data_IF_357978704965
#
_entry.id   IF_357978704965
#
_cell.length_a   1.000
_cell.length_b   1.000
_cell.length_c   1.000
_cell.angle_alpha   90.00
_cell.angle_beta   90.00
_cell.angle_gamma   90.00
#
_symmetry.space_group_name_H-M   'P 1'
#
loop_
_entity.id
_entity.type
_entity.pdbx_description
1 polymer ?
#
# COMPACT_ATOMS: atom_id res chain seq x y z
N UNK A 1 5.37 2.57 -3.71
CA UNK A 1 5.84 0.92 -4.28
C UNK A 1 4.53 0.25 -5.14
N UNK A 2 3.96 1.14 -6.32
CA UNK A 2 3.58 0.38 -7.70
C UNK A 2 4.07 -1.11 -8.12
N UNK A 3 5.44 -0.92 -8.32
CA UNK A 3 5.48 -2.02 -9.28
C UNK A 3 5.32 -1.73 -10.53
N UNK A 4 4.56 -3.43 -11.33
CA UNK A 4 4.55 -3.03 -12.23
C UNK A 4 3.29 -2.52 -12.52
N UNK A 5 2.05 -1.64 -11.19
CA UNK A 5 1.49 -1.22 -11.65
C UNK A 5 -0.35 -1.93 -11.46
N UNK A 6 -0.12 -3.19 -11.04
CA UNK A 6 -1.20 -4.10 -11.30
C UNK A 6 -2.46 -3.96 -10.17
N UNK A 7 -2.23 -3.21 -9.52
CA UNK A 7 -3.43 -2.87 -8.62
C UNK A 7 -4.15 -1.41 -9.32
N UNK A 8 -3.43 -0.74 -9.88
CA UNK A 8 -3.77 1.13 -10.10
C UNK A 8 -4.27 0.41 -11.61
N UNK A 9 -3.69 -0.52 -12.18
CA UNK A 9 -4.21 -1.01 -13.61
C UNK A 9 -5.97 -1.41 -13.25
N UNK A 10 -6.31 -2.25 -12.51
CA UNK A 10 -7.42 -2.97 -12.24
C UNK A 10 -8.68 -1.47 -11.58
N UNK A 11 -7.95 -0.72 -11.22
CA UNK A 11 -9.07 0.66 -11.14
C UNK A 11 -9.06 1.41 -12.08
N UNK A 12 -8.05 1.78 -12.87
CA UNK A 12 -7.88 2.43 -13.84
C UNK A 12 -8.63 1.88 -15.18
N UNK A 13 -8.75 0.64 -15.68
CA UNK A 13 -9.74 -0.12 -16.44
C UNK A 13 -11.17 -0.09 -15.80
N UNK A 14 -11.29 0.36 -14.67
CA UNK A 14 -13.17 0.35 -13.93
C UNK A 14 -13.31 2.35 -14.44
N UNK A 15 -12.50 2.55 -14.67
CA UNK A 15 -12.66 4.30 -15.06
C UNK A 15 -12.32 5.11 -13.55
N UNK A 16 -11.56 5.05 -12.61
CA UNK A 16 -11.09 5.56 -11.81
C UNK A 16 -9.95 6.44 -12.04
N UNK A 17 -9.71 7.60 -12.10
CA UNK A 17 -8.13 8.54 -12.27
C UNK A 17 -7.44 7.72 -11.05
N UNK A 18 -6.12 7.47 -11.71
CA UNK A 18 -5.08 6.65 -10.48
C UNK A 18 -3.68 7.00 -10.96
N UNK A 19 -3.19 7.12 -9.60
CA UNK A 19 -1.83 7.98 -9.24
C UNK A 19 -0.67 6.34 -9.36
N UNK A 20 -0.15 6.28 -9.84
CA UNK A 20 1.05 5.80 -9.50
C UNK A 20 2.64 5.94 -8.78
N UNK A 21 2.67 5.30 -7.65
CA UNK A 21 4.02 5.74 -7.09
C UNK A 21 5.08 4.97 -7.04
N UNK A 22 6.20 5.06 -7.46
CA UNK A 22 7.51 4.32 -7.28
C UNK A 22 9.05 4.91 -7.21
N UNK A 23 9.74 4.42 -6.54
CA UNK A 23 11.00 5.21 -7.07
C UNK A 23 11.55 4.93 -8.41
N UNK A 24 11.39 3.73 -8.67
CA UNK A 24 11.26 3.02 -10.57
C UNK A 24 9.85 3.04 -11.15
N UNK A 25 9.14 3.95 -11.42
CA UNK A 25 7.78 3.90 -12.58
C UNK A 25 8.24 3.34 -14.64
N UNK A 26 9.45 2.78 -14.44
CA UNK A 26 9.60 2.15 -15.72
C UNK A 26 8.78 0.82 -15.81
N UNK A 27 8.33 0.33 -15.03
CA UNK A 27 7.45 -0.18 -15.13
C UNK A 27 5.68 -0.11 -15.27
N UNK A 28 5.40 1.39 -15.39
CA UNK A 28 4.16 1.80 -16.13
C UNK A 28 4.28 2.51 -16.55
N UNK A 29 5.42 3.08 -17.15
CA UNK A 29 5.43 4.10 -18.80
C UNK A 29 4.74 3.80 -19.52
N UNK A 30 4.15 3.08 -20.11
CA UNK A 30 3.20 2.81 -20.88
C UNK A 30 2.43 3.21 -20.74
N UNK A 31 1.64 3.74 -19.69
CA UNK A 31 0.36 4.43 -19.24
C UNK A 31 0.56 5.99 -18.81
N UNK A 32 2.04 6.55 -19.28
CA UNK A 32 1.74 7.94 -19.42
C UNK A 32 1.33 8.97 -20.57
N UNK A 33 0.47 9.81 -20.24
CA UNK A 33 -0.62 10.58 -21.21
C UNK A 33 -1.81 9.80 -21.27
N UNK A 34 -2.07 8.84 -20.81
CA UNK A 34 -3.60 8.30 -21.06
C UNK A 34 -4.21 9.05 -19.86
N UNK A 35 -5.62 9.47 -19.98
CA UNK A 35 -6.16 10.26 -19.38
C UNK A 35 -6.37 9.36 -18.03
N UNK A 36 -6.62 10.55 -16.90
CA UNK A 36 -6.97 9.73 -15.83
C UNK A 36 -5.69 9.39 -14.73
N UNK A 37 -4.13 9.25 -15.56
CA UNK A 37 -3.09 8.73 -15.08
C UNK A 37 -2.04 9.68 -14.86
N UNK A 38 -1.94 9.58 -13.36
CA UNK A 38 -0.48 10.22 -12.73
C UNK A 38 0.36 8.92 -12.31
N UNK A 39 1.68 9.83 -13.05
CA UNK A 39 2.75 8.57 -12.56
C UNK A 39 3.75 9.53 -12.22
N UNK A 40 4.40 9.00 -10.43
CA UNK A 40 4.85 10.11 -9.44
C UNK A 40 5.98 8.77 -9.28
N UNK A 41 7.25 9.18 -9.88
CA UNK A 41 8.67 8.78 -9.73
C UNK A 41 9.71 9.27 -8.63
N UNK A 42 9.08 8.87 -7.36
CA UNK A 42 10.13 9.88 -6.20
C UNK A 42 10.16 8.19 -5.13
N UNK A 43 11.68 8.91 -4.16
CA UNK A 43 11.87 8.15 -3.35
C UNK A 43 10.57 8.29 -1.94
N UNK A 44 10.27 7.27 -2.02
CA UNK A 44 9.44 8.10 -0.22
C UNK A 44 9.75 7.08 1.59
N UNK A 45 11.15 6.55 0.80
CA UNK A 45 11.96 6.11 2.15
C UNK A 45 13.20 7.31 2.53
N UNK A 46 12.75 8.38 2.15
CA UNK A 46 13.40 9.64 2.83
C UNK A 46 13.00 10.08 4.07
N UNK A 47 13.88 10.21 4.82
CA UNK A 47 14.06 10.88 6.45
C UNK A 47 13.63 12.35 6.34
N UNK A 48 13.11 12.83 4.89
CA UNK A 48 12.43 14.02 4.83
C UNK A 48 10.69 13.95 5.15
N UNK A 49 10.43 14.46 6.13
CA UNK A 49 8.43 14.51 6.60
C UNK A 49 8.43 14.58 5.50
N UNK A 50 8.29 15.41 4.19
CA UNK A 50 7.53 15.67 3.10
C UNK A 50 7.76 14.66 1.14
N UNK A 51 8.10 13.59 1.69
CA UNK A 51 8.17 13.02 0.58
C UNK A 51 7.02 12.36 -0.34
N UNK A 52 5.86 12.63 0.74
CA UNK A 52 4.49 12.54 0.08
C UNK A 52 3.70 13.87 -0.76
N UNK A 53 3.80 13.74 -1.63
CA UNK A 53 3.04 15.11 -2.27
C UNK A 53 1.81 15.77 -2.31
N UNK A 54 1.04 15.04 -1.76
CA UNK A 54 -0.90 15.42 -1.34
C UNK A 54 -1.17 15.44 -0.33
N UNK A 55 -1.91 15.92 -0.17
CA UNK A 55 -2.99 16.73 1.09
C UNK A 55 -3.55 15.40 1.24
N UNK A 56 -3.88 15.95 2.71
CA UNK A 56 -4.79 14.58 3.58
C UNK A 56 -6.40 14.70 2.94
N UNK A 57 -6.54 13.59 2.88
CA UNK A 57 -7.94 13.27 2.47
C UNK A 57 -8.24 13.23 0.48
N UNK A 58 -6.79 13.05 -0.25
CA UNK A 58 -6.78 13.24 -1.39
C UNK A 58 -7.40 12.12 -2.39
N UNK A 59 -7.88 10.99 -1.44
CA UNK A 59 -7.68 9.75 -2.39
C UNK A 59 -8.79 9.27 -1.47
N UNK A 60 -9.83 8.72 -3.03
CA UNK A 60 -11.20 7.68 -2.40
C UNK A 60 -10.70 6.16 -2.17
N UNK A 61 -9.63 6.10 -2.59
CA UNK A 61 -8.53 4.53 -2.22
C UNK A 61 -7.45 4.80 -2.39
N UNK A 62 -6.74 4.13 -1.34
CA UNK A 62 -4.97 4.13 -1.11
C UNK A 62 -4.80 2.78 -1.06
N UNK A 63 -4.12 2.21 -2.08
CA UNK A 63 -3.49 0.54 -2.21
C UNK A 63 -1.84 0.74 -1.73
N UNK A 64 -1.74 -0.56 -0.88
CA UNK A 64 -0.58 -0.90 -0.92
C UNK A 64 0.00 -1.94 -0.60
N UNK A 65 0.75 -2.69 -1.70
CA UNK A 65 0.85 -3.94 -1.43
C UNK A 65 2.64 -4.45 -1.44
N UNK A 66 2.69 -5.34 -0.60
CA UNK A 66 4.39 -5.72 -0.30
C UNK A 66 5.50 -4.68 -0.08
N UNK A 67 4.75 -3.74 0.37
CA UNK A 67 5.85 -2.61 0.87
C UNK A 67 5.51 -2.37 2.40
N UNK A 68 6.43 -2.06 3.04
CA UNK A 68 6.58 -2.11 4.93
C UNK A 68 7.68 -0.63 4.80
N UNK A 69 6.91 0.27 4.85
CA UNK A 69 8.50 1.85 5.51
C UNK A 69 7.07 2.36 6.68
N UNK A 70 7.38 2.28 7.69
CA UNK A 70 6.33 2.35 8.58
C UNK A 70 6.23 3.81 8.54
N UNK A 71 7.58 4.88 8.42
CA UNK A 71 7.06 6.40 8.93
C UNK A 71 5.92 6.74 8.06
N UNK A 72 6.15 6.19 6.80
CA UNK A 72 5.09 6.60 6.07
C UNK A 72 3.08 6.26 5.82
N UNK A 73 3.18 5.21 7.12
CA UNK A 73 1.70 4.37 7.09
C UNK A 73 1.01 5.76 7.73
N UNK A 74 1.17 6.77 8.39
CA UNK A 74 0.26 7.52 9.06
C UNK A 74 -0.35 8.17 7.81
N UNK A 75 0.59 8.95 7.10
CA UNK A 75 0.32 9.87 6.11
C UNK A 75 -0.80 9.21 5.01
N UNK A 76 -0.20 8.39 4.29
CA UNK A 76 -0.73 7.17 3.41
C UNK A 76 -2.23 7.27 4.19
N UNK A 77 -2.74 7.08 5.32
CA UNK A 77 -3.85 6.75 6.20
C UNK A 77 -4.38 8.08 6.43
N UNK A 78 -4.05 9.32 6.54
CA UNK A 78 -4.60 10.24 6.24
C UNK A 78 -5.12 11.22 4.61
N UNK A 79 -4.22 10.18 3.79
CA UNK A 79 -4.39 10.75 2.71
C UNK A 79 -5.92 10.13 2.11
N UNK A 80 -6.48 9.15 2.71
CA UNK A 80 -7.56 8.48 2.33
C UNK A 80 -9.05 9.38 2.44
N UNK A 81 -9.65 10.11 1.75
CA UNK A 81 -10.51 10.82 2.10
C UNK A 81 -12.02 10.48 2.93
N UNK A 82 -12.78 11.05 3.02
CA UNK A 82 -14.11 10.82 4.40
C UNK A 82 -15.11 9.93 3.35
N UNK A 83 -15.36 8.68 3.82
CA UNK A 83 -15.92 7.51 2.76
C UNK A 83 -14.93 6.82 2.09
N UNK A 84 -13.81 6.70 2.06
CA UNK A 84 -12.90 6.27 1.04
C UNK A 84 -11.86 4.95 2.03
N UNK A 85 -11.12 4.42 0.92
CA UNK A 85 -10.68 2.81 1.80
C UNK A 85 -9.46 2.81 1.82
N UNK A 86 -8.68 2.19 2.59
CA UNK A 86 -7.57 1.31 2.67
C UNK A 86 -7.08 0.44 2.46
N UNK A 87 -6.10 0.00 1.72
CA UNK A 87 -6.10 -1.51 1.19
C UNK A 87 -4.80 -1.36 1.48
N UNK A 88 -4.13 -2.68 2.79
CA UNK A 88 -3.03 -2.48 2.82
C UNK A 88 -2.34 -4.11 2.81
N UNK A 89 -1.42 -4.63 2.22
CA UNK A 89 -1.23 -6.38 2.29
C UNK A 89 0.30 -6.00 2.48
N UNK A 90 0.93 -6.73 3.62
CA UNK A 90 2.29 -7.20 3.12
C UNK A 90 2.46 -8.32 4.15
N UNK A 91 4.19 -8.93 3.66
CA UNK A 91 4.66 -9.81 4.59
C UNK A 91 4.81 -9.35 6.15
N UNK A 92 4.41 -10.60 6.68
CA UNK A 92 4.78 -10.92 8.24
C UNK A 92 4.91 -11.64 8.86
N UNK A 93 5.90 -11.59 10.53
CA UNK A 93 6.72 -12.43 11.15
C UNK A 93 6.38 -14.23 10.56
N UNK A 94 7.15 -14.82 10.36
CA UNK A 94 7.25 -15.98 9.71
C UNK A 94 7.33 -16.56 8.96
N UNK A 95 7.72 -15.34 7.31
CA UNK A 95 7.47 -15.46 5.98
C UNK A 95 9.23 -15.72 5.83
N UNK A 96 10.07 -15.51 7.09
CA UNK A 96 11.84 -15.52 7.02
C UNK A 96 11.78 -16.97 6.45
N UNK A 97 11.21 -17.63 6.67
CA UNK A 97 10.89 -19.79 7.07
C UNK A 97 10.91 -19.81 5.48
N UNK A 98 10.24 -18.67 4.43
CA UNK A 98 9.38 -19.33 2.94
C UNK A 98 10.53 -18.88 1.99
N UNK A 99 11.37 -17.21 2.58
CA UNK A 99 11.73 -16.03 1.60
C UNK A 99 11.90 -15.18 1.99
N UNK A 100 12.38 -13.88 0.70
CA UNK A 100 12.42 -12.64 1.40
C UNK A 100 11.20 -12.32 1.17
N UNK A 101 10.67 -11.04 2.30
CA UNK A 101 12.07 -10.81 2.98
C UNK A 101 12.10 -11.52 4.17
N UNK A 102 13.43 -11.16 4.31
CA UNK A 102 14.20 -12.30 6.09
C UNK A 102 14.07 -11.01 7.27
N UNK A 103 14.68 -9.72 6.81
CA UNK A 103 14.68 -8.60 7.66
C UNK A 103 13.36 -7.90 8.34
N UNK A 104 12.90 -8.65 9.89
CA UNK A 104 12.28 -7.79 10.46
C UNK A 104 12.10 -6.65 10.65
N UNK A 105 12.60 -5.50 9.77
CA UNK A 105 11.76 -4.35 9.87
C UNK A 105 10.94 -4.30 8.55
N UNK A 106 10.97 -5.25 7.94
CA UNK A 106 10.45 -5.41 6.68
C UNK A 106 9.20 -6.78 6.63
N UNK A 107 8.61 -6.89 7.75
CA UNK A 107 7.89 -7.68 8.45
C UNK A 107 6.96 -7.35 9.08
N UNK A 108 5.06 -7.26 9.13
CA UNK A 108 4.85 -7.17 10.16
C UNK A 108 4.57 -7.81 11.49
N UNK A 109 4.60 -7.10 12.47
CA UNK A 109 3.82 -8.05 13.77
C UNK A 109 2.84 -8.56 14.09
N UNK A 110 2.32 -9.16 14.63
CA UNK A 110 1.20 -9.95 14.90
C UNK A 110 0.35 -8.71 15.15
N UNK A 111 -0.76 -9.09 14.35
CA UNK A 111 -2.10 -8.03 14.34
C UNK A 111 -1.50 -6.38 14.57
N UNK A 112 -0.29 -5.77 13.75
CA UNK A 112 0.08 -4.55 13.85
C UNK A 112 -0.56 -3.45 12.69
N UNK A 113 -1.36 -4.03 11.75
CA UNK A 113 -2.42 -3.15 10.76
C UNK A 113 -3.38 -3.03 11.59
N UNK A 114 -3.64 -3.85 12.21
CA UNK A 114 -4.76 -3.07 13.13
C UNK A 114 -4.34 -2.00 14.50
N UNK A 115 -3.56 -2.44 14.93
CA UNK A 115 -2.88 -1.02 15.74
C UNK A 115 -2.97 -0.10 15.38
N UNK A 116 -2.80 -0.15 13.57
CA UNK A 116 -2.16 1.29 12.88
C UNK A 116 -3.65 1.60 12.76
N UNK A 117 -4.37 1.10 12.68
CA UNK A 117 -6.12 1.14 12.33
C UNK A 117 -6.75 2.00 13.17
N UNK A 118 -5.85 1.74 14.09
CA UNK A 118 -6.68 1.99 16.10
C UNK A 118 -7.45 3.59 16.01
N UNK A 119 -8.44 4.33 16.04
CA UNK A 119 -8.73 5.86 16.01
C UNK A 119 -8.35 6.39 14.75
N UNK A 120 -8.33 5.65 13.91
CA UNK A 120 -8.00 6.59 12.47
C UNK A 120 -9.40 6.25 11.55
N UNK A 121 -9.24 4.75 11.40
CA UNK A 121 -10.05 4.24 10.38
C UNK A 121 -10.87 3.05 10.77
N UNK A 122 -11.97 2.94 10.50
CA UNK A 122 -12.57 1.22 10.56
C UNK A 122 -12.42 0.25 9.72
N UNK A 123 -12.26 -0.47 10.80
CA UNK A 123 -11.54 -1.86 9.95
C UNK A 123 -12.97 -2.52 9.48
N UNK A 124 -12.88 -3.00 8.55
CA UNK A 124 -14.25 -3.81 7.82
C UNK A 124 -13.48 -5.00 7.36
N UNK A 125 -12.13 -5.49 7.53
CA UNK A 125 -11.56 -6.98 7.09
C UNK A 125 -9.80 -6.72 7.28
N UNK A 126 -9.83 -7.89 8.17
CA UNK A 126 -8.53 -7.70 8.82
C UNK A 126 -8.07 -9.78 8.14
N UNK A 127 -6.58 -10.13 7.99
CA UNK A 127 -6.69 -11.12 8.22
C UNK A 127 -5.02 -11.27 7.97
N UNK A 128 -4.64 -12.68 8.96
CA UNK A 128 -2.60 -12.86 9.15
C UNK A 128 -3.14 -14.44 8.91
N UNK A 129 -2.30 -14.22 7.18
CA UNK A 129 -2.55 -16.09 7.33
C UNK A 129 -1.41 -16.29 6.18
N UNK A 130 -0.68 -17.43 6.20
CA UNK A 130 -0.17 -18.73 5.52
C UNK A 130 0.04 -18.92 4.22
N UNK A 131 -0.29 -18.28 2.73
CA UNK A 131 -0.43 -18.82 1.99
C UNK A 131 0.28 -19.92 1.41
N UNK A 132 -0.62 -20.94 0.69
CA UNK A 132 -0.15 -22.25 0.40
C UNK A 132 1.11 -22.40 -0.59
N UNK A 133 1.40 -23.25 -1.19
CA UNK A 133 2.05 -23.77 -2.47
C UNK A 133 1.24 -23.24 -3.78
N UNK A 134 1.80 -22.80 -4.38
CA UNK A 134 3.07 -22.30 -5.02
C UNK A 134 3.83 -21.72 -4.67
N UNK A 135 3.59 -20.28 -3.84
CA UNK A 135 4.40 -19.58 -3.31
C UNK A 135 3.76 -18.95 -2.03
N UNK A 136 4.54 -19.82 -0.98
CA UNK A 136 4.01 -19.81 0.76
C UNK A 136 4.69 -18.45 1.06
N UNK A 137 3.95 -17.73 1.54
CA UNK A 137 3.91 -16.19 2.49
C UNK A 137 2.85 -16.33 3.98
N UNK A 138 3.83 -15.59 4.65
CA UNK A 138 3.04 -15.22 5.82
C UNK A 138 2.96 -13.77 5.27
N UNK A 139 1.52 -13.55 5.49
CA UNK A 139 1.03 -12.48 5.12
C UNK A 139 -0.11 -11.42 6.26
N UNK A 140 -0.13 -10.23 6.41
CA UNK A 140 -1.11 -9.54 7.23
C UNK A 140 -2.00 -8.60 5.66
N UNK A 141 -2.77 -8.55 5.93
CA UNK A 141 -3.46 -7.77 5.07
C UNK A 141 -5.39 -7.08 5.86
N UNK A 142 -5.51 -6.19 5.19
CA UNK A 142 -6.23 -5.36 5.61
C UNK A 142 -6.99 -4.30 5.02
N UNK A 143 -8.43 -4.29 4.89
CA UNK A 143 -9.44 -3.13 4.54
C UNK A 143 -9.92 -2.12 5.46
N UNK A 144 -9.83 -0.93 5.53
CA UNK A 144 -10.34 -0.04 6.16
C UNK A 144 -11.09 0.98 5.79
N UNK A 145 -11.87 2.04 6.34
CA UNK A 145 -12.74 2.99 5.88
C UNK A 145 -12.44 3.94 6.60
N UNK A 146 -12.40 5.28 6.40
CA UNK A 146 -12.16 7.05 7.08
C UNK A 146 -13.86 6.90 6.86
N UNK A 147 -14.73 6.98 7.97
CA UNK A 147 -16.31 7.70 8.53
C UNK A 147 -16.30 8.96 8.03
#
# INVERSE_FOLDING_TARGET
>A
ACGAGRNGRFFLQRGHPTVFVDIDAANVRDLAGTNGVEILEIDLETKTPNAWPYEPASFAVVVATNYLWRPLIPTLIDSVAPGGVFLYETFAIGNEVFGRPKNPDFLLKAGELLEMMRGKLRVVEFGQETHPDPNPAVIQHIAAMRD
#
